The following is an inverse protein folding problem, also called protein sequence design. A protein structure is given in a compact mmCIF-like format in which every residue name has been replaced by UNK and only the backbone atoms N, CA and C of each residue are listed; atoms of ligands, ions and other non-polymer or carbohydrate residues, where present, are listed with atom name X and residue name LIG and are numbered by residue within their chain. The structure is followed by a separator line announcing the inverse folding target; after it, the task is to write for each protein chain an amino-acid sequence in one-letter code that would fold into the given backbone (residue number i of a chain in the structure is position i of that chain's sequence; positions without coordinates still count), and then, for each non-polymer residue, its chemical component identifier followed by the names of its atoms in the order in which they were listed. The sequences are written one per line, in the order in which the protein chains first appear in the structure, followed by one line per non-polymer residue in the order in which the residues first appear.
data_IF_927570337023
#
_entry.id   IF_927570337023
#
_cell.length_a   1.000
_cell.length_b   1.000
_cell.length_c   1.000
_cell.angle_alpha   90.00
_cell.angle_beta   90.00
_cell.angle_gamma   90.00
#
_symmetry.space_group_name_H-M   'P 1'
#
loop_
_entity.id
_entity.type
_entity.pdbx_description
1 polymer ?
#
# COMPACT_ATOMS: atom_id res chain seq x y z
N UNK A 1 23.13 3.03 5.43
CA UNK A 1 21.92 3.70 4.72
C UNK A 1 21.33 2.26 4.24
N UNK A 2 19.82 2.49 4.54
CA UNK A 2 19.26 1.32 3.73
C UNK A 2 18.47 2.10 2.71
N UNK A 3 18.88 1.45 1.26
CA UNK A 3 18.31 2.39 0.24
C UNK A 3 16.63 2.12 0.32
N UNK A 4 15.81 2.85 0.20
CA UNK A 4 14.57 2.69 0.06
C UNK A 4 14.27 1.93 -1.21
N UNK A 5 13.02 0.98 -0.49
CA UNK A 5 12.13 0.03 -1.32
C UNK A 5 12.11 0.28 -3.09
N UNK A 6 12.18 -0.20 -4.00
CA UNK A 6 12.35 -0.36 -5.29
C UNK A 6 11.35 -0.80 -5.47
N UNK A 7 10.61 -0.14 -6.77
CA UNK A 7 9.40 -0.86 -7.93
C UNK A 7 10.39 -0.71 -9.23
N UNK A 8 9.93 -2.05 -9.81
CA UNK A 8 9.80 -2.61 -11.25
C UNK A 8 8.76 -2.22 -11.76
N UNK A 9 8.57 -1.81 -13.40
CA UNK A 9 7.43 -1.69 -14.54
C UNK A 9 7.43 -3.11 -14.62
N UNK A 10 6.64 -3.82 -14.86
CA UNK A 10 6.08 -5.74 -15.63
C UNK A 10 5.34 -5.49 -16.00
N UNK A 11 4.76 -4.66 -16.53
CA UNK A 11 3.51 -4.43 -17.70
C UNK A 11 2.88 -2.82 -17.38
N UNK A 12 1.80 -2.75 -18.84
CA UNK A 12 1.44 -1.28 -18.99
C UNK A 12 0.67 -0.70 -17.56
N UNK A 13 0.45 -1.85 -16.92
CA UNK A 13 -0.41 -1.39 -15.90
C UNK A 13 -0.20 -1.85 -14.53
N UNK A 14 1.29 -2.89 -14.28
CA UNK A 14 1.84 -3.58 -13.20
C UNK A 14 2.71 -2.69 -12.47
N UNK A 15 2.88 -3.05 -11.47
CA UNK A 15 4.30 -2.35 -10.85
C UNK A 15 4.43 -3.89 -9.73
N UNK A 16 5.74 -4.05 -9.66
CA UNK A 16 6.31 -4.86 -8.71
C UNK A 16 7.19 -4.04 -7.60
N UNK A 17 6.68 -4.35 -6.46
CA UNK A 17 7.34 -3.45 -5.36
C UNK A 17 8.37 -4.37 -4.24
N UNK A 18 9.55 -4.54 -4.58
CA UNK A 18 10.74 -5.22 -3.60
C UNK A 18 11.15 -5.06 -2.68
N UNK A 19 10.75 -5.89 -1.33
CA UNK A 19 11.65 -5.64 -0.30
C UNK A 19 12.74 -6.66 0.39
N UNK A 20 13.39 -6.78 -1.28
CA UNK A 20 15.10 -7.37 -0.97
C UNK A 20 15.56 -6.44 0.47
N UNK A 21 15.65 -5.47 0.14
CA UNK A 21 16.72 -4.47 0.70
C UNK A 21 16.24 -4.84 2.50
N UNK A 22 14.94 -5.15 3.04
CA UNK A 22 14.23 -5.07 4.45
C UNK A 22 14.30 -6.65 5.00
N UNK A 23 15.10 -7.39 3.96
CA UNK A 23 15.54 -9.03 4.92
C UNK A 23 16.56 -8.95 5.45
N UNK A 24 17.73 -7.95 5.25
CA UNK A 24 19.08 -7.82 5.37
C UNK A 24 19.34 -7.45 6.51
N UNK A 25 18.26 -6.78 7.32
CA UNK A 25 18.79 -6.19 8.52
C UNK A 25 18.30 -6.55 9.63
N UNK A 26 17.90 -8.17 9.56
CA UNK A 26 17.41 -9.13 10.74
C UNK A 26 18.10 -10.08 11.45
N UNK A 27 18.30 -9.91 12.64
CA UNK A 27 18.76 -11.22 13.53
C UNK A 27 18.36 -12.58 13.14
N UNK A 28 17.07 -12.65 12.77
CA UNK A 28 16.50 -14.12 12.25
C UNK A 28 16.43 -14.11 11.00
N UNK A 29 17.25 -13.80 9.64
CA UNK A 29 17.21 -13.76 8.35
C UNK A 29 17.42 -14.85 8.19
N UNK A 30 18.23 -15.96 8.91
CA UNK A 30 18.35 -17.63 8.51
C UNK A 30 16.78 -18.03 8.69
N UNK A 31 15.78 -17.81 9.06
CA UNK A 31 14.33 -18.22 9.25
C UNK A 31 13.29 -17.54 8.14
N UNK A 32 13.74 -16.32 7.52
CA UNK A 32 12.84 -15.65 6.50
C UNK A 32 12.93 -16.60 5.38
N UNK A 33 11.90 -16.91 4.79
CA UNK A 33 11.69 -17.75 3.48
C UNK A 33 12.27 -16.99 2.38
N UNK A 34 12.31 -15.34 2.34
CA UNK A 34 12.55 -14.40 1.46
C UNK A 34 13.87 -14.12 2.23
N UNK A 35 14.88 -13.86 1.13
CA UNK A 35 16.37 -13.06 1.19
C UNK A 35 16.71 -12.51 0.03
N UNK A 36 18.01 -12.54 -0.17
CA UNK A 36 17.86 -11.80 -1.84
C UNK A 36 18.28 -12.70 -2.98
N UNK A 37 18.22 -14.04 -3.08
CA UNK A 37 17.81 -14.27 -4.20
C UNK A 37 16.67 -14.59 -4.78
N UNK A 38 15.71 -14.49 -3.78
CA UNK A 38 14.39 -14.41 -3.56
C UNK A 38 13.79 -13.64 -2.65
N UNK A 39 13.80 -12.16 -3.10
CA UNK A 39 13.08 -11.10 -1.95
C UNK A 39 11.49 -11.32 -2.34
N UNK A 40 10.77 -10.91 -1.25
CA UNK A 40 9.42 -10.86 -0.74
C UNK A 40 9.08 -9.50 -1.88
N UNK A 41 8.27 -9.67 -2.38
CA UNK A 41 7.49 -8.88 -4.01
C UNK A 41 6.02 -8.85 -3.27
N UNK A 42 5.62 -7.23 -4.03
CA UNK A 42 4.47 -7.29 -4.02
C UNK A 42 3.61 -6.46 -5.29
N UNK A 43 2.95 -7.12 -6.01
CA UNK A 43 2.29 -7.15 -7.53
C UNK A 43 1.34 -6.13 -7.17
N UNK A 44 1.31 -4.51 -8.06
CA UNK A 44 0.27 -3.75 -8.00
C UNK A 44 -0.43 -3.54 -8.98
N UNK A 45 -1.23 -3.45 -9.43
CA UNK A 45 -2.26 -3.20 -10.70
C UNK A 45 -2.74 -2.08 -10.28
N UNK A 46 -2.52 -1.29 -11.59
CA UNK A 46 -3.45 0.37 -11.56
C UNK A 46 -5.01 0.02 -11.24
N UNK A 47 -5.52 -0.84 -12.30
CA UNK A 47 -7.22 -1.45 -12.24
C UNK A 47 -7.39 -1.40 -11.17
N UNK A 48 -7.02 -2.19 -10.19
CA UNK A 48 -7.06 -2.38 -8.90
C UNK A 48 -6.95 -1.37 -7.48
N UNK A 49 -6.13 -0.38 -7.96
CA UNK A 49 -5.97 1.15 -7.58
C UNK A 49 -7.31 1.74 -8.17
N UNK A 50 -7.92 1.72 -9.30
CA UNK A 50 -8.32 2.56 -9.66
C UNK A 50 -10.35 2.14 -9.07
N UNK A 51 -10.15 0.82 -9.55
CA UNK A 51 -11.31 0.18 -8.91
C UNK A 51 -11.64 0.65 -7.09
N UNK A 52 -10.60 0.75 -6.55
CA UNK A 52 -10.84 0.80 -5.03
C UNK A 52 -11.16 2.37 -4.82
N UNK A 53 -10.47 3.38 -5.90
CA UNK A 53 -11.09 4.87 -5.62
C UNK A 53 -12.27 4.94 -6.28
N UNK A 54 -12.70 4.46 -7.31
CA UNK A 54 -14.01 4.58 -7.83
C UNK A 54 -14.92 4.10 -6.67
N UNK A 55 -14.97 3.39 -6.11
CA UNK A 55 -15.81 2.50 -5.24
C UNK A 55 -15.81 3.41 -3.74
N UNK A 56 -14.15 4.02 -3.51
CA UNK A 56 -14.41 5.26 -2.37
C UNK A 56 -15.64 6.25 -3.15
N UNK A 57 -14.95 6.62 -3.57
CA UNK A 57 -15.81 8.16 -4.61
C UNK A 57 -17.51 7.44 -4.57
N UNK A 58 -17.55 6.34 -5.04
CA UNK A 58 -19.93 5.70 -4.79
C UNK A 58 -20.08 5.88 -3.92
N UNK A 59 -18.98 5.26 -2.53
CA UNK A 59 -19.90 5.09 -1.11
C UNK A 59 -19.94 6.63 -0.73
N UNK A 60 -18.89 7.42 -0.67
CA UNK A 60 -19.15 9.00 0.12
C UNK A 60 -20.27 9.58 -0.90
N UNK A 61 -20.33 9.56 -1.89
CA UNK A 61 -21.51 10.15 -3.21
C UNK A 61 -22.50 9.49 -2.94
N UNK A 62 -22.65 8.39 -2.65
CA UNK A 62 -24.05 7.87 -1.85
C UNK A 62 -24.54 8.61 -0.21
N UNK A 63 -23.45 8.50 0.52
CA UNK A 63 -23.60 9.43 1.65
C UNK A 63 -24.05 10.56 1.83
N UNK A 64 -23.46 11.17 0.67
CA UNK A 64 -23.18 12.70 0.79
C UNK A 64 -24.77 13.17 0.07
N UNK A 65 -25.32 11.95 -0.42
CA UNK A 65 -26.94 12.11 -1.78
C UNK A 65 -28.12 11.86 -0.06
N UNK A 66 -27.35 10.78 0.82
CA UNK A 66 -28.51 10.53 1.73
C UNK A 66 -28.08 11.77 2.74
N UNK A 67 -27.52 12.63 2.88
CA UNK A 67 -27.17 13.40 4.04
C UNK A 67 -27.36 14.68 3.21
N UNK A 68 -27.91 14.97 2.06
CA UNK A 68 -27.58 16.37 1.42
C UNK A 68 -29.17 17.01 1.38
N UNK A 69 -28.93 18.27 1.46
CA UNK A 69 -30.32 19.01 1.08
C UNK A 69 -30.66 19.07 -0.48
N UNK A 70 -32.25 18.86 -0.40
CA UNK A 70 -33.01 18.30 -1.97
C UNK A 70 -32.05 19.85 -2.63
N UNK A 71 -31.52 20.80 -2.25
CA UNK A 71 -31.39 22.24 -3.28
C UNK A 71 -29.61 21.46 -3.65
N UNK A 72 -28.58 20.66 -2.94
CA UNK A 72 -27.30 20.70 -3.45
C UNK A 72 -27.47 20.18 -4.78
N UNK A 73 -26.56 20.03 -6.26
CA UNK A 73 -26.46 19.98 -7.01
C UNK A 73 -25.55 18.73 -6.91
N UNK A 74 -25.73 17.66 -8.65
CA UNK A 74 -24.74 16.58 -8.34
C UNK A 74 -23.21 17.23 -8.36
N UNK A 75 -22.77 18.82 -9.35
CA UNK A 75 -21.49 18.81 -9.37
C UNK A 75 -21.08 19.72 -7.63
N UNK A 76 -21.83 20.07 -7.39
CA UNK A 76 -21.77 20.07 -5.47
C UNK A 76 -21.15 19.05 -4.88
N UNK A 77 -22.14 17.98 -4.59
CA UNK A 77 -21.54 16.66 -3.89
C UNK A 77 -20.32 16.01 -4.64
N UNK A 78 -20.07 16.35 -5.86
CA UNK A 78 -18.54 15.31 -6.27
C UNK A 78 -17.60 16.25 -5.87
N UNK A 79 -17.58 17.56 -5.28
CA UNK A 79 -16.72 18.30 -5.46
C UNK A 79 -15.85 18.10 -3.95
N UNK A 80 -17.27 17.44 -2.84
CA UNK A 80 -17.29 17.57 -1.93
C UNK A 80 -16.13 15.53 -1.49
N UNK A 81 -16.26 15.32 -2.64
CA UNK A 81 -16.15 13.99 -2.56
C UNK A 81 -14.06 13.87 -2.38
N UNK A 82 -13.58 13.32 -1.45
CA UNK A 82 -11.99 13.39 -1.23
C UNK A 82 -11.82 12.02 -1.20
N UNK A 83 -11.17 11.57 -1.98
CA UNK A 83 -10.24 10.22 -2.18
C UNK A 83 -9.12 10.66 -0.70
N UNK A 84 -9.29 9.56 -0.04
CA UNK A 84 -8.13 9.41 1.08
C UNK A 84 -7.40 8.14 0.26
N UNK A 85 -6.28 8.41 -0.30
CA UNK A 85 -5.07 7.98 -0.90
C UNK A 85 -4.29 6.52 0.73
N UNK A 86 -4.26 7.29 1.64
CA UNK A 86 -3.63 6.92 2.98
C UNK A 86 -3.76 5.71 2.75
N UNK A 87 -5.77 5.90 3.01
CA UNK A 87 -6.31 4.68 3.53
C UNK A 87 -6.86 3.21 2.76
N UNK A 88 -6.01 3.46 1.02
CA UNK A 88 -6.15 2.65 0.10
C UNK A 88 -4.81 2.02 0.03
N UNK A 89 -3.81 2.67 0.63
CA UNK A 89 -2.33 2.19 0.71
C UNK A 89 -2.27 1.46 2.25
N UNK A 90 -3.23 1.90 2.85
CA UNK A 90 -3.07 1.44 4.23
C UNK A 90 -3.44 0.00 4.42
N UNK A 91 -4.84 -0.40 3.71
CA UNK A 91 -5.26 -1.73 3.25
C UNK A 91 -4.72 -2.67 2.75
N UNK A 92 -4.37 -2.20 1.42
CA UNK A 92 -3.65 -2.88 0.43
C UNK A 92 -2.22 -3.28 1.53
N UNK A 93 -1.39 -2.71 2.07
CA UNK A 93 -0.13 -3.16 3.12
C UNK A 93 -1.25 -4.43 4.38
N UNK A 94 -2.02 -3.80 4.90
CA UNK A 94 -3.03 -4.89 5.49
C UNK A 94 -2.62 -5.99 4.82
N UNK A 95 -3.14 -6.28 3.90
CA UNK A 95 -3.69 -7.36 3.03
C UNK A 95 -2.49 -7.97 2.64
N UNK A 96 -2.08 -7.55 1.81
CA UNK A 96 -0.31 -7.83 1.15
C UNK A 96 0.87 -7.76 1.68
N UNK A 97 1.35 -7.46 2.59
CA UNK A 97 2.36 -7.63 3.66
C UNK A 97 1.85 -7.79 5.25
N UNK A 98 1.16 -6.98 6.11
CA UNK A 98 0.88 -6.99 7.02
C UNK A 98 -0.04 -9.05 7.14
N UNK A 99 -0.89 -9.42 6.05
CA UNK A 99 -1.35 -10.62 6.44
C UNK A 99 -0.16 -12.23 5.81
N UNK A 100 0.91 -11.64 5.48
CA UNK A 100 2.31 -12.04 5.22
C UNK A 100 3.12 -12.42 6.01
N UNK A 101 2.56 -12.63 7.47
CA UNK A 101 3.93 -12.15 8.40
C UNK A 101 5.04 -13.46 9.00
N UNK A 102 4.22 -14.44 8.28
CA UNK A 102 4.68 -16.03 8.37
C UNK A 102 6.03 -15.96 7.47
N UNK A 103 6.17 -14.84 6.60
CA UNK A 103 6.82 -14.98 5.15
C UNK A 103 7.88 -13.70 5.36
N UNK A 104 7.80 -12.79 6.12
CA UNK A 104 8.06 -11.81 6.60
C UNK A 104 8.42 -11.49 8.17
N UNK A 105 8.98 -12.65 8.58
CA UNK A 105 9.37 -12.77 10.15
C UNK A 105 9.42 -11.13 10.93
N UNK A 106 9.92 -11.31 10.62
CA UNK A 106 10.76 -9.39 11.16
C UNK A 106 9.34 -8.69 11.47
N UNK A 107 8.32 -8.81 10.72
CA UNK A 107 7.00 -8.07 11.25
C UNK A 107 6.30 -8.64 11.97
N UNK A 108 7.04 -10.12 12.67
CA UNK A 108 6.11 -11.19 13.91
C UNK A 108 6.68 -10.67 14.97
N UNK A 109 5.77 -9.68 15.70
CA UNK A 109 5.90 -9.13 17.04
C UNK A 109 5.99 -10.59 18.35
N UNK A 110 5.50 -11.92 17.48
CA UNK A 110 5.60 -12.77 18.30
C UNK A 110 7.07 -13.66 18.03
N UNK A 111 7.88 -13.59 17.39
CA UNK A 111 9.08 -13.99 16.74
C UNK A 111 10.24 -13.14 16.84
N UNK A 112 10.43 -11.97 16.93
CA UNK A 112 11.63 -10.19 17.00
C UNK A 112 10.75 -9.66 18.17
N UNK A 113 11.77 -8.93 18.27
CA UNK A 113 11.60 -7.88 19.56
C UNK A 113 10.31 -7.01 19.04
N UNK A 114 9.25 -7.07 20.55
CA UNK A 114 8.24 -5.83 19.64
C UNK A 114 8.85 -4.07 19.20
N UNK A 115 9.51 -3.67 20.09
CA UNK A 115 9.68 -2.65 19.81
C UNK A 115 10.46 -2.81 18.42
N UNK A 116 11.44 -3.81 18.07
CA UNK A 116 12.31 -3.67 16.79
C UNK A 116 10.91 -3.53 15.55
N UNK A 117 10.04 -4.19 15.99
CA UNK A 117 8.93 -5.02 14.82
C UNK A 117 8.06 -3.64 14.86
N UNK A 118 7.77 -3.13 15.77
CA UNK A 118 7.31 -1.67 15.68
C UNK A 118 7.77 -0.72 14.51
N UNK A 119 9.15 0.15 15.17
CA UNK A 119 9.90 0.61 14.56
C UNK A 119 10.18 0.37 12.80
N UNK A 120 10.45 -0.79 12.64
CA UNK A 120 10.66 -1.21 11.69
C UNK A 120 9.12 -1.67 10.87
N UNK A 121 8.37 -1.97 11.11
CA UNK A 121 6.66 -1.80 10.56
C UNK A 121 6.62 -0.62 10.57
N UNK A 122 6.92 0.77 10.60
CA UNK A 122 6.58 2.37 10.92
C UNK A 122 7.85 2.42 9.64
N UNK A 123 8.89 2.23 9.55
CA UNK A 123 9.78 2.38 8.74
C UNK A 123 9.15 2.13 7.18
N UNK A 124 9.01 0.89 7.40
CA UNK A 124 8.40 0.29 6.49
C UNK A 124 7.42 0.77 5.33
N UNK A 125 6.21 1.01 6.32
CA UNK A 125 5.11 1.59 5.74
C UNK A 125 5.10 3.05 5.60
N UNK A 126 6.37 3.75 5.94
CA UNK A 126 6.72 5.39 5.13
C UNK A 126 7.07 5.10 4.22
N UNK A 127 8.21 3.95 3.56
CA UNK A 127 8.54 3.77 2.29
C UNK A 127 7.50 2.89 1.27
N UNK A 128 6.87 2.14 1.62
CA UNK A 128 5.74 1.79 0.91
C UNK A 128 4.71 3.17 0.42
N UNK A 129 4.63 3.89 1.67
CA UNK A 129 3.61 4.83 1.44
C UNK A 129 4.05 5.83 0.48
N UNK A 130 5.30 6.16 0.41
CA UNK A 130 6.06 6.80 -0.27
C UNK A 130 6.03 6.07 -2.01
N UNK A 131 6.06 4.91 -2.48
CA UNK A 131 6.06 4.10 -3.39
C UNK A 131 4.95 4.18 -4.33
N UNK A 132 3.87 3.74 -3.22
CA UNK A 132 2.46 3.67 -4.07
C UNK A 132 2.10 4.93 -4.16
N UNK A 133 2.68 5.98 -3.79
CA UNK A 133 2.21 7.70 -4.71
C UNK A 133 2.73 7.87 -5.94
N UNK A 134 4.27 7.49 -5.91
CA UNK A 134 4.53 7.72 -7.34
C UNK A 134 4.07 6.61 -8.57
N UNK A 135 3.57 5.04 -7.76
CA UNK A 135 3.04 4.36 -8.82
C UNK A 135 1.34 4.68 -8.62
N UNK A 136 0.94 5.48 -8.08
CA UNK A 136 -0.18 5.96 -8.12
C UNK A 136 -0.39 7.08 -9.31
N UNK A 137 0.81 7.86 -9.17
CA UNK A 137 1.06 9.08 -10.14
C UNK A 137 1.19 8.75 -11.95
N UNK A 138 1.78 7.10 -11.97
CA UNK A 138 1.82 6.78 -13.03
C UNK A 138 0.98 5.87 -13.65
N UNK A 139 0.36 5.56 -12.52
CA UNK A 139 -1.62 4.98 -13.06
C UNK A 139 -2.71 5.90 -13.43
N UNK A 140 -2.13 6.59 -13.01
CA UNK A 140 -3.07 8.40 -13.10
C UNK A 140 -2.68 8.91 -14.56
N UNK A 141 -1.38 8.84 -15.28
CA UNK A 141 -1.01 9.17 -16.45
C UNK A 141 -1.64 7.87 -17.44
N UNK A 142 -1.71 7.00 -17.26
CA UNK A 142 -2.36 5.76 -18.04
C UNK A 142 -4.08 6.12 -18.53
N UNK A 143 -4.57 6.60 -17.58
CA UNK A 143 -5.75 7.05 -17.72
C UNK A 143 -6.64 8.40 -18.83
#
# INVERSE_FOLDING_TARGET
MNDPLSYSIVGLQEFIISFENYCNPCDIQQYCKYGQENPFTVKINCNDLNRSKEKIKSDQFQELQKKADTSLTYDDLIKKVKINLTAIFSKLWKEKIKANKEEIRCLDSRKTDPMLVTQQGQDWWQDFSSIMKEINKECEKIL
#
